data_IF_810599266993
#
_entry.id   IF_810599266993
#
_cell.length_a   1.000
_cell.length_b   1.000
_cell.length_c   1.000
_cell.angle_alpha   90.00
_cell.angle_beta   90.00
_cell.angle_gamma   90.00
#
_symmetry.space_group_name_H-M   'P 1'
#
loop_
_entity.id
_entity.type
_entity.pdbx_description
1 polymer ?
#
# COMPACT_ATOMS: atom_id res chain seq x y z
N UNK A 1 1.44 12.73 16.97
CA UNK A 1 1.47 11.67 15.84
C UNK A 1 2.21 10.34 16.33
N UNK A 2 1.17 9.04 16.21
CA UNK A 2 1.57 7.61 16.47
C UNK A 2 2.43 7.54 15.30
N UNK A 3 3.67 6.81 16.11
CA UNK A 3 4.95 6.30 15.01
C UNK A 3 4.52 5.09 14.64
N UNK A 4 4.86 4.46 13.33
CA UNK A 4 4.57 3.14 12.82
C UNK A 4 5.32 1.90 13.74
N UNK A 5 6.48 2.35 14.22
CA UNK A 5 6.93 1.37 15.76
C UNK A 5 6.28 0.81 16.38
N UNK A 6 5.60 2.08 16.92
CA UNK A 6 5.01 1.66 17.76
C UNK A 6 3.30 1.11 17.40
N UNK A 7 3.00 1.28 16.15
CA UNK A 7 2.02 0.78 15.90
C UNK A 7 2.58 -1.01 15.25
N UNK A 8 3.68 -1.03 14.97
CA UNK A 8 4.31 -2.30 14.56
C UNK A 8 4.28 -3.44 15.99
N UNK A 9 4.53 -2.71 17.18
CA UNK A 9 4.52 -3.26 18.07
C UNK A 9 3.16 -3.80 18.90
N UNK A 10 2.50 -2.74 18.98
CA UNK A 10 1.14 -3.08 19.21
C UNK A 10 0.06 -4.73 18.22
N UNK A 11 0.53 -4.49 17.27
CA UNK A 11 -0.08 -5.43 16.22
C UNK A 11 0.68 -6.33 16.25
N UNK A 12 1.91 -7.14 16.72
CA UNK A 12 2.84 -7.90 17.20
C UNK A 12 2.05 -8.64 18.47
N UNK A 13 1.98 -8.03 19.16
CA UNK A 13 1.42 -8.42 20.27
C UNK A 13 0.21 -8.35 20.67
N UNK A 14 -0.54 -8.32 19.85
CA UNK A 14 -2.03 -8.28 19.41
C UNK A 14 -2.70 -9.42 19.05
N UNK A 15 -1.24 -10.32 18.29
CA UNK A 15 -1.56 -11.26 16.68
C UNK A 15 -0.76 -12.15 17.34
N UNK A 16 -0.62 -13.56 16.63
CA UNK A 16 0.03 -14.44 17.39
C UNK A 16 0.18 -14.76 15.83
N UNK A 17 0.91 -13.41 14.34
CA UNK A 17 1.26 -13.61 13.79
C UNK A 17 2.60 -13.84 13.14
N UNK A 18 2.90 -15.00 12.54
CA UNK A 18 4.38 -15.09 12.42
C UNK A 18 5.07 -14.50 10.95
N UNK A 19 4.27 -13.74 10.29
CA UNK A 19 4.81 -12.90 8.74
C UNK A 19 4.87 -11.53 9.22
N UNK A 20 6.01 -11.23 9.17
CA UNK A 20 6.58 -9.84 9.52
C UNK A 20 5.65 -9.31 8.00
N UNK A 21 5.59 -9.13 6.91
CA UNK A 21 4.97 -8.86 6.12
C UNK A 21 3.82 -8.64 6.54
N UNK A 22 2.88 -9.40 6.88
CA UNK A 22 1.68 -9.18 7.43
C UNK A 22 1.45 -8.35 8.94
N UNK A 23 2.16 -8.37 9.27
CA UNK A 23 1.92 -7.08 10.37
C UNK A 23 2.47 -6.33 10.32
N UNK A 24 3.48 -5.80 9.19
CA UNK A 24 4.13 -4.43 8.74
C UNK A 24 2.62 -3.75 8.05
N UNK A 25 2.13 -4.59 7.22
CA UNK A 25 1.15 -4.55 6.17
C UNK A 25 -0.65 -4.00 7.24
N UNK A 26 -0.44 -4.53 8.08
CA UNK A 26 -1.73 -4.40 9.06
C UNK A 26 -1.29 -3.17 9.89
N UNK A 27 0.06 -2.87 10.34
CA UNK A 27 0.36 -1.77 10.96
C UNK A 27 0.43 -0.58 10.16
N UNK A 28 0.97 -0.18 8.74
CA UNK A 28 0.45 0.72 7.95
C UNK A 28 -0.75 1.22 7.67
N UNK A 29 -1.79 0.33 7.44
CA UNK A 29 -3.17 0.73 7.49
C UNK A 29 -3.33 1.76 8.85
N UNK A 30 -3.19 0.52 9.48
CA UNK A 30 -3.51 1.72 11.02
C UNK A 30 -2.76 3.03 11.18
N UNK A 31 -1.12 2.78 10.78
CA UNK A 31 -1.21 4.89 11.08
C UNK A 31 -0.92 5.10 10.15
N UNK A 32 -1.75 5.04 8.99
CA UNK A 32 -2.16 5.80 7.99
C UNK A 32 -3.96 6.18 8.82
N UNK A 33 -4.50 5.35 9.20
CA UNK A 33 -5.89 5.22 9.19
C UNK A 33 -6.08 6.67 10.02
N UNK A 34 -5.26 6.53 11.78
CA UNK A 34 -5.11 7.42 12.65
C UNK A 34 -4.09 8.49 12.15
N UNK A 35 -2.93 9.27 11.33
CA UNK A 35 -2.49 9.88 10.91
C UNK A 35 -2.77 10.96 9.76
N UNK A 36 -3.14 9.97 8.68
CA UNK A 36 -3.74 10.86 7.23
C UNK A 36 -4.99 11.50 7.65
N UNK A 37 -4.73 12.84 6.92
CA UNK A 37 -6.04 13.07 6.07
C UNK A 37 -6.47 12.75 4.89
N UNK A 38 -7.56 12.88 4.38
CA UNK A 38 -8.14 12.10 3.50
C UNK A 38 -7.49 13.29 2.13
N UNK A 39 -6.80 13.00 1.37
CA UNK A 39 -5.86 13.66 0.14
C UNK A 39 -7.41 14.32 -0.09
N UNK A 40 -8.47 14.24 -1.12
CA UNK A 40 -9.44 14.87 -1.18
C UNK A 40 -9.97 15.28 -0.73
N UNK A 41 -10.49 15.48 0.58
CA UNK A 41 -11.91 16.28 1.46
C UNK A 41 -11.19 17.03 3.07
N UNK A 42 -9.91 16.54 2.93
CA UNK A 42 -8.60 16.92 4.34
C UNK A 42 -9.65 16.18 5.48
N UNK A 43 -10.47 15.60 5.79
CA UNK A 43 -11.11 14.44 6.77
C UNK A 43 -10.17 13.70 6.98
N UNK A 44 -10.02 12.99 8.96
CA UNK A 44 -9.43 11.99 8.98
C UNK A 44 -10.43 10.98 9.62
N UNK A 45 -11.80 11.14 8.52
CA UNK A 45 -12.68 9.91 9.32
C UNK A 45 -12.53 8.71 8.13
N UNK A 46 -11.73 7.91 8.62
CA UNK A 46 -11.62 6.42 7.87
C UNK A 46 -12.22 5.13 8.09
N UNK A 47 -12.36 4.18 7.37
CA UNK A 47 -12.99 3.18 8.09
C UNK A 47 -11.93 1.81 7.33
N UNK A 48 -11.58 1.31 8.20
CA UNK A 48 -11.04 -0.17 7.74
C UNK A 48 -11.91 -1.10 7.37
N UNK A 49 -11.08 -0.97 5.87
CA UNK A 49 -12.41 -2.10 4.60
C UNK A 49 -11.92 -3.81 5.25
N UNK A 50 -13.27 -4.73 5.15
CA UNK A 50 -12.76 -5.93 5.69
C UNK A 50 -11.66 -6.86 5.06
N UNK A 51 -11.48 -7.64 5.58
CA UNK A 51 -10.28 -8.78 5.36
C UNK A 51 -10.76 -9.48 3.87
N UNK A 52 -12.05 -9.39 3.16
CA UNK A 52 -12.64 -10.01 2.08
C UNK A 52 -12.81 -8.98 1.45
N UNK A 53 -13.03 -7.68 1.32
CA UNK A 53 -12.50 -6.93 0.26
C UNK A 53 -11.68 -6.58 -0.35
N UNK A 54 -11.85 -6.83 -1.99
CA UNK A 54 -10.38 -7.05 -2.62
C UNK A 54 -10.11 -5.69 -3.40
N UNK A 55 -9.27 -5.68 -3.13
CA UNK A 55 -8.47 -4.36 -3.70
C UNK A 55 -8.64 -2.89 -2.96
N UNK A 56 -8.93 -3.07 -1.96
CA UNK A 56 -8.97 -1.41 -1.09
C UNK A 56 -8.70 -2.23 0.45
N UNK A 57 -7.76 -1.00 1.40
CA UNK A 57 -7.86 -1.38 2.56
C UNK A 57 -8.39 -0.26 3.50
N UNK A 58 -8.73 0.88 3.06
CA UNK A 58 -9.39 2.17 3.91
C UNK A 58 -10.23 2.79 2.68
N UNK A 59 -11.78 3.22 3.78
CA UNK A 59 -12.29 4.36 2.84
C UNK A 59 -12.51 5.28 4.02
N UNK A 60 -12.53 6.85 3.32
CA UNK A 60 -12.80 7.78 3.66
C UNK A 60 -14.40 7.83 4.11
N UNK A 61 -15.04 8.07 4.80
CA UNK A 61 -16.04 7.89 5.15
C UNK A 61 -17.22 9.33 4.95
N UNK A 62 -16.49 10.35 5.06
CA UNK A 62 -17.22 11.72 4.06
C UNK A 62 -17.40 11.67 3.05
N UNK A 63 -16.12 11.42 1.79
CA UNK A 63 -16.55 11.53 0.49
C UNK A 63 -15.63 10.01 -0.48
N UNK A 64 -16.25 8.89 1.01
CA UNK A 64 -16.12 7.66 0.04
C UNK A 64 -14.73 7.14 -1.12
N UNK A 65 -13.69 8.45 -0.64
CA UNK A 65 -12.79 7.38 -1.52
C UNK A 65 -11.96 6.21 -1.02
N UNK A 66 -11.94 5.61 -1.62
CA UNK A 66 -10.98 4.42 -1.84
C UNK A 66 -9.52 4.47 -1.45
N UNK A 67 -8.94 3.97 -0.56
CA UNK A 67 -7.44 3.92 -0.61
C UNK A 67 -6.88 2.26 -0.48
N UNK A 68 -5.72 2.07 -1.35
CA UNK A 68 -4.74 1.05 -0.80
C UNK A 68 -3.58 1.14 -0.24
N UNK A 69 -3.14 1.11 0.39
CA UNK A 69 -2.08 0.84 1.39
C UNK A 69 -1.10 0.12 1.09
N UNK A 70 0.03 0.34 0.65
CA UNK A 70 1.27 -0.32 0.47
C UNK A 70 2.61 -0.07 1.33
N UNK A 71 3.15 -1.49 2.08
CA UNK A 71 4.11 -0.57 2.18
C UNK A 71 5.56 -1.49 1.89
N UNK A 72 6.61 -0.63 1.80
CA UNK A 72 8.25 -0.83 1.56
C UNK A 72 9.07 -1.09 2.14
N UNK A 73 9.94 -1.52 2.67
CA UNK A 73 11.18 -1.52 3.28
C UNK A 73 12.69 -0.38 2.05
N UNK A 74 12.89 0.33 2.46
CA UNK A 74 13.92 1.15 1.43
C UNK A 74 14.86 1.88 2.64
N UNK A 75 15.94 2.90 1.59
CA UNK A 75 16.37 3.27 2.43
C UNK A 75 16.74 4.52 1.80
N UNK A 76 17.44 5.69 2.39
CA UNK A 76 17.25 7.02 1.64
C UNK A 76 17.68 7.35 0.53
N UNK A 77 18.86 6.71 0.20
CA UNK A 77 19.01 7.05 -1.38
C UNK A 77 18.17 5.94 -2.21
N UNK A 78 17.68 4.95 -1.99
CA UNK A 78 16.55 4.39 -2.76
C UNK A 78 15.80 4.86 -3.18
N UNK A 79 15.12 6.02 -2.40
CA UNK A 79 14.16 6.73 -2.14
C UNK A 79 14.70 8.19 -3.24
N UNK A 80 15.38 8.68 -2.67
CA UNK A 80 16.24 9.70 -4.06
C UNK A 80 16.21 9.25 -5.36
N UNK A 81 16.37 8.06 -5.05
CA UNK A 81 16.39 7.83 -6.96
C UNK A 81 15.04 7.12 -7.17
N UNK A 82 14.19 7.14 -6.71
CA UNK A 82 12.86 6.86 -7.02
C UNK A 82 12.05 7.92 -7.11
N UNK A 83 12.26 9.40 -6.79
CA UNK A 83 12.22 10.37 -6.37
C UNK A 83 12.58 10.85 -7.93
N UNK A 84 13.92 11.25 -8.29
CA UNK A 84 14.77 11.51 -9.05
C UNK A 84 14.14 11.11 -10.38
N UNK A 85 13.39 9.43 -10.37
CA UNK A 85 13.29 8.57 -12.09
C UNK A 85 11.77 9.03 -12.17
N UNK A 86 11.37 9.57 -11.02
CA UNK A 86 9.46 9.44 -11.14
C UNK A 86 8.93 8.12 -11.23
N UNK A 87 9.91 7.20 -10.93
CA UNK A 87 9.06 5.86 -11.27
C UNK A 87 9.13 4.90 -10.15
N UNK A 88 7.93 4.39 -9.57
CA UNK A 88 7.98 3.20 -8.26
C UNK A 88 7.70 2.13 -8.55
N UNK A 89 8.36 1.40 -8.66
CA UNK A 89 8.05 -0.40 -8.22
C UNK A 89 7.54 -1.10 -7.73
N UNK A 90 6.09 -1.87 -7.23
CA UNK A 90 5.88 -2.48 -6.29
C UNK A 90 5.41 -4.07 -6.80
N UNK A 91 5.43 -4.59 -5.62
CA UNK A 91 4.49 -6.17 -6.03
C UNK A 91 2.90 -5.86 -5.69
N UNK A 92 2.13 -6.10 -6.78
CA UNK A 92 0.47 -6.16 -6.86
C UNK A 92 0.14 -7.16 -5.77
N UNK A 93 -1.61 -7.46 -6.50
CA UNK A 93 -2.19 -8.64 -5.83
C UNK A 93 -2.34 -9.90 -6.80
N UNK A 94 -3.56 -10.49 -6.83
CA UNK A 94 -3.98 -11.32 -8.43
C UNK A 94 -3.66 -10.32 -9.43
N UNK A 95 -3.31 -10.82 -11.03
CA UNK A 95 -3.05 -10.28 -12.02
C UNK A 95 -4.28 -9.55 -12.14
N UNK A 96 -5.55 -10.89 -12.23
CA UNK A 96 -6.71 -10.30 -12.72
C UNK A 96 -7.67 -9.48 -11.85
N UNK A 97 -7.54 -9.81 -10.94
CA UNK A 97 -8.16 -9.03 -9.36
C UNK A 97 -7.49 -7.63 -9.69
N UNK A 98 -5.79 -7.23 -10.18
CA UNK A 98 -5.95 -6.06 -10.12
C UNK A 98 -6.36 -5.38 -11.63
N UNK A 99 -6.42 -6.04 -12.74
CA UNK A 99 -6.62 -5.63 -13.95
C UNK A 99 -8.06 -5.15 -13.55
N UNK A 100 -9.02 -6.03 -13.33
CA UNK A 100 -10.15 -5.66 -13.19
C UNK A 100 -10.76 -4.68 -11.97
N UNK A 101 -9.43 -4.06 -11.00
CA UNK A 101 -10.04 -3.00 -9.89
C UNK A 101 -9.41 -1.89 -10.81
N UNK A 102 -8.43 -1.60 -12.02
CA UNK A 102 -8.13 -0.27 -12.20
C UNK A 102 -9.08 1.20 -12.46
N UNK A 103 -10.57 0.58 -12.63
CA UNK A 103 -11.39 1.59 -12.82
C UNK A 103 -12.61 2.15 -11.96
N UNK A 104 -12.13 1.05 -10.76
CA UNK A 104 -12.60 1.32 -9.20
C UNK A 104 -12.56 2.24 -8.64
N UNK A 105 -11.43 3.65 -8.80
CA UNK A 105 -11.51 4.82 -8.14
C UNK A 105 -10.57 4.59 -7.05
N UNK A 106 -9.43 3.59 -7.23
CA UNK A 106 -9.20 3.42 -5.80
C UNK A 106 -7.53 4.12 -5.81
N UNK A 107 -7.55 5.05 -5.27
CA UNK A 107 -6.06 5.46 -5.04
C UNK A 107 -4.91 4.59 -4.05
N UNK A 108 -3.70 4.68 -4.45
CA UNK A 108 -2.61 3.98 -3.58
C UNK A 108 -1.61 4.89 -2.59
N UNK A 109 -1.50 4.68 -1.97
CA UNK A 109 -0.75 4.68 -0.76
C UNK A 109 0.44 4.49 -0.48
N UNK A 110 1.56 4.79 -0.87
CA UNK A 110 3.20 3.97 -0.56
C UNK A 110 3.91 4.16 0.69
N UNK A 111 3.63 3.29 1.57
CA UNK A 111 4.89 3.96 3.23
C UNK A 111 6.13 3.03 2.42
N UNK A 112 7.05 4.54 2.34
CA UNK A 112 8.65 4.22 2.72
C UNK A 112 9.18 4.15 4.05
N UNK A 113 9.15 3.03 4.75
CA UNK A 113 10.44 2.88 5.76
C UNK A 113 11.24 2.22 6.45
N UNK A 114 12.41 2.57 7.51
CA UNK A 114 13.47 1.79 7.44
C UNK A 114 13.36 0.68 8.02
N UNK A 115 13.74 -0.41 7.63
CA UNK A 115 13.51 -1.98 8.18
C UNK A 115 14.07 -2.18 9.36
N UNK A 116 14.52 -1.76 10.33
CA UNK A 116 15.40 -1.69 11.02
C UNK A 116 14.51 -0.89 12.37
N UNK A 117 14.33 0.00 12.45
CA UNK A 117 13.57 1.50 12.92
C UNK A 117 12.17 1.26 12.86
N UNK A 118 11.23 1.11 11.48
CA UNK A 118 9.67 0.86 11.04
C UNK A 118 10.12 2.74 11.20
N UNK A 119 11.17 3.32 11.05
CA UNK A 119 10.30 4.69 11.09
C UNK A 119 10.08 5.53 9.21
N UNK A 120 9.27 5.68 9.26
CA UNK A 120 8.93 6.28 7.84
C UNK A 120 9.62 7.34 7.53
N UNK A 121 10.56 7.19 6.19
CA UNK A 121 10.94 7.82 5.72
C UNK A 121 10.21 8.95 4.69
N UNK A 122 9.40 8.27 3.86
CA UNK A 122 8.43 8.88 2.85
C UNK A 122 7.33 8.08 2.58
N UNK A 123 6.00 9.03 2.04
CA UNK A 123 4.81 8.53 1.64
C UNK A 123 4.75 8.92 -0.13
N UNK A 124 4.45 8.18 -0.63
CA UNK A 124 3.70 8.54 -1.91
C UNK A 124 2.20 8.35 -2.23
N UNK A 125 1.50 9.37 -2.58
CA UNK A 125 -0.15 9.10 -2.90
C UNK A 125 0.22 9.12 -4.55
N UNK A 126 -0.99 7.86 -5.24
CA UNK A 126 -1.01 8.00 -6.57
C UNK A 126 -2.55 8.28 -6.72
N UNK A 127 -2.80 9.21 -7.36
CA UNK A 127 -4.44 8.85 -7.97
C UNK A 127 -4.42 7.50 -9.07
N UNK A 128 -5.79 7.33 -8.62
CA UNK A 128 -6.18 6.11 -9.72
C UNK A 128 -6.22 6.78 -11.54
N UNK A 129 -6.45 7.76 -11.42
CA UNK A 129 -6.69 8.16 -13.15
C UNK A 129 -5.27 8.24 -13.43
N UNK A 130 -4.00 8.07 -12.43
CA UNK A 130 -2.60 7.61 -13.39
C UNK A 130 -2.29 6.17 -13.68
N UNK A 131 -3.40 5.03 -13.15
CA UNK A 131 -2.84 3.68 -13.47
C UNK A 131 -3.95 3.17 -14.47
N UNK A 132 -3.27 2.79 -15.62
CA UNK A 132 -4.01 1.85 -16.38
C UNK A 132 -2.90 0.46 -16.52
N UNK A 133 -3.64 -0.26 -18.05
CA UNK A 133 -3.13 -1.81 -17.90
C UNK A 133 -1.35 -2.06 -17.78
N UNK A 134 -0.83 -0.95 -18.64
CA UNK A 134 0.40 -0.31 -19.24
C UNK A 134 1.25 -0.47 -17.41
N UNK A 135 0.45 0.00 -16.96
CA UNK A 135 1.36 -0.08 -15.17
C UNK A 135 1.38 -1.60 -14.96
N UNK A 136 0.72 -2.52 -14.85
CA UNK A 136 0.45 -3.61 -14.34
C UNK A 136 0.93 -4.59 -15.62
N UNK A 137 2.35 -5.35 -14.74
CA UNK A 137 2.82 -6.64 -15.51
C UNK A 137 2.85 -7.86 -14.46
N UNK A 138 2.23 -8.55 -15.13
CA UNK A 138 1.91 -10.04 -14.85
C UNK A 138 3.72 -10.96 -14.36
N UNK A 139 3.47 -11.19 -13.24
CA UNK A 139 4.24 -12.84 -12.70
C UNK A 139 4.18 -13.90 -13.20
N UNK A 140 5.09 -14.33 -13.55
CA UNK A 140 5.43 -15.97 -13.39
C UNK A 140 4.32 -16.82 -12.90
N UNK A 141 3.28 -17.24 -13.24
CA UNK A 141 2.54 -18.31 -12.94
C UNK A 141 2.76 -19.50 -11.44
N UNK A 142 2.38 -19.25 -10.34
CA UNK A 142 2.82 -20.57 -9.15
C UNK A 142 2.98 -22.02 -10.29
N UNK A 143 3.85 -22.29 -10.19
CA UNK A 143 3.78 -24.26 -10.21
C UNK A 143 2.55 -25.35 -10.12
N UNK A 144 2.42 -25.93 -10.85
CA UNK A 144 1.48 -26.78 -10.62
C UNK A 144 1.85 -27.73 -8.83
N UNK A 145 2.29 -27.86 -8.54
CA UNK A 145 2.84 -28.46 -7.25
C UNK A 145 2.58 -27.21 -6.35
N UNK A 146 1.89 -25.78 -6.12
CA UNK A 146 2.31 -24.74 -5.28
C UNK A 146 0.95 -24.89 -4.58
N UNK A 147 0.88 -24.79 -2.99
CA UNK A 147 -0.60 -24.58 -2.35
C UNK A 147 -1.73 -23.93 -3.33
N UNK A 148 -1.52 -22.85 -4.16
CA UNK A 148 -1.98 -21.90 -5.04
C UNK A 148 -1.98 -21.85 -6.68
N UNK A 149 -1.85 -23.64 -6.96
CA UNK A 149 -1.43 -23.37 -8.31
C UNK A 149 -1.74 -22.83 -9.43
N UNK A 150 -1.69 -21.76 -10.56
CA UNK A 150 -1.90 -21.50 -11.28
C UNK A 150 -1.99 -19.66 -10.49
N UNK A 151 -2.00 -19.70 -9.81
CA UNK A 151 -1.96 -18.07 -8.99
C UNK A 151 -1.02 -17.05 -9.95
N UNK A 152 -1.23 -16.26 -10.40
CA UNK A 152 -0.91 -15.72 -10.81
C UNK A 152 -0.18 -13.62 -10.39
N UNK A 153 0.56 -13.23 -9.38
CA UNK A 153 0.58 -12.23 -9.09
C UNK A 153 1.28 -10.86 -10.42
N UNK A 154 0.61 -10.05 -9.58
CA UNK A 154 1.56 -8.86 -11.39
C UNK A 154 2.81 -8.19 -10.15
N UNK A 155 3.26 -7.03 -10.66
CA UNK A 155 4.16 -5.67 -10.48
C UNK A 155 2.88 -4.56 -11.04
N UNK A 156 3.17 -3.63 -10.32
CA UNK A 156 2.32 -2.19 -10.08
C UNK A 156 3.88 -1.34 -10.57
N UNK A 157 3.58 -0.75 -11.40
CA UNK A 157 5.14 0.25 -11.81
C UNK A 157 3.99 1.58 -12.19
N UNK A 158 3.91 2.32 -11.19
CA UNK A 158 4.13 4.03 -11.18
C UNK A 158 5.19 4.80 -11.48
N UNK A 159 4.34 5.54 -12.73
CA UNK A 159 5.44 6.53 -13.11
C UNK A 159 4.86 8.23 -12.78
N UNK A 160 3.89 8.14 -12.13
CA UNK A 160 3.38 9.69 -11.36
C UNK A 160 2.85 9.20 -10.63
N UNK A 161 3.33 10.10 -9.45
CA UNK A 161 3.17 9.88 -7.85
C UNK A 161 3.53 11.49 -7.22
N UNK A 162 2.66 11.62 -5.96
CA UNK A 162 3.12 12.98 -5.30
C UNK A 162 3.46 12.74 -4.04
N UNK A 163 4.46 13.24 -3.16
CA UNK A 163 4.55 13.34 -1.62
C UNK A 163 4.26 13.48 -1.36
N UNK A 164 3.55 13.00 0.10
CA UNK A 164 2.90 13.50 1.04
C UNK A 164 3.23 13.49 2.40
N UNK A 165 3.20 14.60 3.19
CA UNK A 165 3.51 14.49 4.56
C UNK A 165 1.90 14.51 5.25
N UNK A 166 2.64 13.56 6.31
CA UNK A 166 1.17 13.36 7.65
C UNK A 166 1.46 15.14 8.04
N UNK A 167 0.80 15.58 8.43
CA UNK A 167 0.31 17.04 8.96
C UNK A 167 -0.14 16.86 10.75
#
# INVERSE_FOLDING_TARGET
MLELSNVVTQIRNNNNWKSESRIVGEACEEYIKKNMKCVRCENINFEKCKTNEKSKDLICLECNQKYQIKAKCGTEKQIEKIIHNKKFKTIGGEYSTTINNINQNIDYIIIIYKKTSYEVIKMLYIKNEFINTECITPRKPLSLTAKRSGWQGCHITFNNFEIITLG
#
